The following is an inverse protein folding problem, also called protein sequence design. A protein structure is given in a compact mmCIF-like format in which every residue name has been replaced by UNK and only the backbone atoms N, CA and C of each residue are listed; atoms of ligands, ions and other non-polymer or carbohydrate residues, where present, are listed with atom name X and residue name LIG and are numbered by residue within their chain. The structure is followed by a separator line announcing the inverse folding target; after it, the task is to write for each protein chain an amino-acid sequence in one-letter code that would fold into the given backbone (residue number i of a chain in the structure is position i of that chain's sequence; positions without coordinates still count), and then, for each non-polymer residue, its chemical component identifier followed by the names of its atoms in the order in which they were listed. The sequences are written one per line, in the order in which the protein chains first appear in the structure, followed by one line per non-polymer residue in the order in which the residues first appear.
data_IF_316343608422
#
_entry.id   IF_316343608422
#
_cell.length_a   1.000
_cell.length_b   1.000
_cell.length_c   1.000
_cell.angle_alpha   90.00
_cell.angle_beta   90.00
_cell.angle_gamma   90.00
#
_symmetry.space_group_name_H-M   'P 1'
#
loop_
_entity.id
_entity.type
_entity.pdbx_description
1 polymer ?
#
# COMPACT_ATOMS: atom_id res chain seq x y z
N UNK A 1 -36.16 -13.23 -13.73
CA UNK A 1 -34.38 -14.05 -13.34
C UNK A 1 -33.87 -13.06 -13.91
N UNK A 2 -34.14 -12.10 -14.74
CA UNK A 2 -33.23 -10.64 -15.77
C UNK A 2 -32.74 -9.84 -14.20
N UNK A 3 -33.26 -9.68 -13.56
CA UNK A 3 -32.69 -8.23 -12.33
C UNK A 3 -31.74 -9.14 -11.34
N UNK A 4 -31.83 -10.07 -10.98
CA UNK A 4 -31.10 -10.34 -9.87
C UNK A 4 -29.69 -10.98 -10.52
N UNK A 5 -29.55 -11.07 -11.97
CA UNK A 5 -28.28 -11.50 -13.24
C UNK A 5 -27.62 -10.11 -12.60
N UNK A 6 -28.15 -9.27 -13.28
CA UNK A 6 -28.04 -7.72 -13.47
C UNK A 6 -27.37 -7.02 -11.96
N UNK A 7 -28.21 -7.19 -10.72
CA UNK A 7 -27.80 -7.11 -9.67
C UNK A 7 -26.53 -7.66 -9.13
N UNK A 8 -25.74 -8.93 -9.39
CA UNK A 8 -24.98 -10.00 -9.04
C UNK A 8 -24.22 -9.09 -9.68
N UNK A 9 -24.05 -9.24 -10.66
CA UNK A 9 -23.17 -8.72 -11.73
C UNK A 9 -22.31 -6.85 -11.31
N UNK A 10 -23.19 -5.85 -11.04
CA UNK A 10 -23.12 -5.09 -10.39
C UNK A 10 -22.60 -5.12 -9.15
N UNK A 11 -22.75 -5.51 -8.22
CA UNK A 11 -21.79 -5.92 -6.97
C UNK A 11 -20.68 -6.68 -7.32
N UNK A 12 -20.50 -7.66 -8.31
CA UNK A 12 -19.11 -8.35 -8.67
C UNK A 12 -17.95 -6.82 -9.14
N UNK A 13 -18.46 -6.17 -9.88
CA UNK A 13 -18.20 -4.69 -10.40
C UNK A 13 -17.89 -3.91 -9.36
N UNK A 14 -18.51 -3.22 -8.69
CA UNK A 14 -18.24 -2.84 -7.25
C UNK A 14 -17.34 -3.28 -6.54
N UNK A 15 -17.24 -4.44 -6.28
CA UNK A 15 -16.33 -5.21 -5.26
C UNK A 15 -14.71 -5.02 -5.41
N UNK A 16 -14.75 -5.36 -6.90
CA UNK A 16 -13.42 -5.53 -7.87
C UNK A 16 -13.03 -3.49 -8.25
N UNK A 17 -14.03 -2.63 -7.83
CA UNK A 17 -13.12 -1.35 -8.11
C UNK A 17 -12.36 -0.95 -6.54
N UNK A 18 -13.44 -1.27 -5.59
CA UNK A 18 -13.57 -0.77 -3.98
C UNK A 18 -12.31 -1.25 -3.42
N UNK A 19 -12.06 -2.60 -3.84
CA UNK A 19 -11.06 -3.53 -2.87
C UNK A 19 -9.82 -3.07 -2.79
N UNK A 20 -10.01 -2.81 -4.77
CA UNK A 20 -8.17 -2.35 -5.15
C UNK A 20 -8.11 -1.26 -4.33
N UNK A 21 -8.77 0.08 -4.73
CA UNK A 21 -8.99 1.32 -4.18
C UNK A 21 -8.24 1.29 -2.56
N UNK A 22 -9.31 0.90 -1.75
CA UNK A 22 -8.90 0.62 -0.09
C UNK A 22 -7.62 -0.19 -0.15
N UNK A 23 -7.06 -1.07 -0.74
CA UNK A 23 -5.81 -1.90 -0.74
C UNK A 23 -4.79 -0.32 -0.55
N UNK A 24 -4.80 0.42 -1.87
CA UNK A 24 -4.06 1.63 -2.65
C UNK A 24 -4.09 2.53 -1.80
N UNK A 25 -5.00 3.02 -1.32
CA UNK A 25 -4.74 3.82 -0.12
C UNK A 25 -4.13 3.29 1.43
N UNK A 26 -5.02 2.20 1.31
CA UNK A 26 -4.35 2.02 3.01
C UNK A 26 -2.70 1.49 2.57
N UNK A 27 -1.99 1.06 1.51
CA UNK A 27 -0.53 0.64 1.47
C UNK A 27 -0.11 2.08 1.37
N UNK A 28 -0.52 3.06 0.84
CA UNK A 28 -0.13 4.52 0.55
C UNK A 28 -0.15 5.41 2.62
N UNK A 29 -1.09 4.98 3.22
CA UNK A 29 -1.20 5.44 4.86
C UNK A 29 0.20 4.73 5.14
N UNK A 30 -0.38 2.97 5.29
CA UNK A 30 1.03 2.17 5.84
C UNK A 30 2.63 3.03 5.24
N UNK A 31 2.58 3.07 4.42
CA UNK A 31 4.17 3.40 3.81
C UNK A 31 4.36 4.58 4.61
N UNK A 32 3.68 5.99 4.72
CA UNK A 32 3.81 7.41 5.14
C UNK A 32 4.13 7.19 6.56
N UNK A 33 3.14 6.09 6.95
CA UNK A 33 3.08 6.27 8.60
C UNK A 33 4.23 5.23 9.10
N UNK A 34 4.79 4.68 8.24
CA UNK A 34 6.03 2.93 8.87
C UNK A 34 7.77 3.87 9.01
N UNK A 35 7.30 4.38 10.43
CA UNK A 35 8.73 5.09 11.09
C UNK A 35 10.23 3.99 10.91
N UNK A 36 9.73 2.32 10.10
CA UNK A 36 11.00 2.01 9.68
C UNK A 36 11.51 1.89 8.90
N UNK A 37 10.92 2.65 7.84
CA UNK A 37 11.20 2.98 6.53
C UNK A 37 12.55 4.06 6.68
N UNK A 38 13.56 4.20 6.17
CA UNK A 38 14.96 5.15 5.78
C UNK A 38 13.36 5.86 5.04
N UNK A 39 14.12 7.63 5.40
CA UNK A 39 13.50 8.55 4.12
C UNK A 39 13.39 8.28 2.83
N UNK A 40 14.52 7.69 2.19
CA UNK A 40 14.66 7.03 1.43
C UNK A 40 13.67 5.86 0.43
N UNK A 41 13.42 5.26 1.27
CA UNK A 41 12.64 3.64 1.01
C UNK A 41 11.26 4.43 0.94
N UNK A 42 10.90 5.15 1.77
CA UNK A 42 9.35 5.97 1.94
C UNK A 42 9.16 6.86 0.85
N UNK A 43 9.62 7.24 0.22
CA UNK A 43 9.91 8.34 -0.84
C UNK A 43 10.10 7.11 -2.02
N UNK A 44 10.68 6.50 -1.99
CA UNK A 44 10.41 5.63 -3.16
C UNK A 44 9.44 4.53 -3.10
N UNK A 45 8.99 4.24 -2.01
CA UNK A 45 7.52 3.49 -1.72
C UNK A 45 6.23 4.56 -2.05
N UNK A 46 6.15 5.54 -1.74
CA UNK A 46 4.96 6.20 -2.38
C UNK A 46 5.23 6.90 -3.54
N UNK A 47 6.59 6.94 -4.15
CA UNK A 47 6.58 6.67 -5.61
C UNK A 47 6.05 5.49 -6.38
N UNK A 48 6.33 4.56 -6.34
CA UNK A 48 5.93 2.96 -6.60
C UNK A 48 4.24 2.96 -6.55
N UNK A 49 3.66 3.07 -5.15
CA UNK A 49 2.51 2.64 -4.70
C UNK A 49 1.64 4.00 -5.89
N UNK A 50 2.14 5.31 -6.04
CA UNK A 50 1.33 6.47 -6.79
C UNK A 50 0.79 5.83 -7.99
N UNK A 51 2.05 5.45 -8.40
CA UNK A 51 2.62 5.28 -10.56
C UNK A 51 1.89 3.89 -10.57
N UNK A 52 2.21 2.95 -9.51
CA UNK A 52 1.83 1.00 -10.14
C UNK A 52 0.55 1.23 -9.36
N UNK A 53 -0.02 1.96 -8.62
CA UNK A 53 -1.22 1.62 -8.14
C UNK A 53 -1.05 0.31 -7.36
N UNK A 54 -1.77 -0.78 -8.22
CA UNK A 54 -2.38 -2.23 -7.26
C UNK A 54 -0.84 -2.58 -7.70
N UNK A 55 0.26 -2.46 -8.53
CA UNK A 55 1.50 -3.49 -8.38
C UNK A 55 2.30 -2.82 -7.55
N UNK A 56 2.66 -1.48 -7.09
CA UNK A 56 3.00 -0.54 -6.19
C UNK A 56 2.80 -0.99 -5.20
N UNK A 57 1.58 -1.58 -4.35
CA UNK A 57 1.24 -1.79 -3.01
C UNK A 57 1.96 -3.28 -3.14
N UNK A 58 1.78 -3.83 -3.86
CA UNK A 58 2.95 -5.22 -3.93
C UNK A 58 4.36 -5.22 -3.87
N UNK A 59 4.86 -4.34 -4.92
CA UNK A 59 6.13 -3.41 -4.32
C UNK A 59 6.82 -3.37 -3.08
N UNK A 60 5.68 -2.31 -2.33
CA UNK A 60 6.02 -1.84 -0.86
C UNK A 60 6.54 -2.98 0.18
N UNK A 61 5.75 -4.73 -0.35
CA UNK A 61 6.00 -5.56 0.58
C UNK A 61 7.66 -5.95 0.32
N UNK A 62 8.17 -5.50 -0.56
CA UNK A 62 9.13 -5.98 -0.46
C UNK A 62 10.49 -5.08 -0.30
N UNK A 63 10.04 -3.91 0.16
CA UNK A 63 11.35 -2.65 0.34
C UNK A 63 11.92 -3.23 1.52
N UNK A 64 13.42 -3.43 1.52
CA UNK A 64 14.35 -3.27 2.51
C UNK A 64 13.95 -2.48 4.21
N UNK A 65 13.74 -3.10 5.37
CA UNK A 65 13.21 -2.64 6.61
C UNK A 65 14.90 -2.13 6.93
N UNK A 66 15.14 -0.77 7.54
CA UNK A 66 16.60 -0.67 8.63
C UNK A 66 16.35 -1.49 9.78
N UNK A 67 17.25 -2.48 10.72
CA UNK A 67 17.36 -2.36 11.79
C UNK A 67 17.25 -1.25 12.91
N UNK A 68 16.95 -0.98 13.93
CA UNK A 68 16.19 0.05 14.31
C UNK A 68 17.61 0.03 15.18
N UNK A 69 18.15 1.05 14.91
CA UNK A 69 19.57 1.94 15.29
C UNK A 69 19.03 2.16 17.23
N UNK A 70 19.86 1.32 17.89
CA UNK A 70 19.97 1.76 19.45
C UNK A 70 20.12 3.38 19.72
N UNK A 71 19.23 4.17 20.33
CA UNK A 71 20.15 5.51 20.26
C UNK A 71 20.77 5.87 21.50
N UNK A 72 21.72 4.84 21.69
CA UNK A 72 22.96 4.85 22.75
C UNK A 72 23.95 5.21 22.12
N UNK A 73 24.18 4.30 20.28
CA UNK A 73 25.45 4.43 19.32
C UNK A 73 25.79 5.46 19.57
N UNK A 74 24.76 6.22 19.05
CA UNK A 74 25.25 7.89 18.44
C UNK A 74 25.84 8.94 19.20
N UNK A 75 26.19 8.38 20.31
CA UNK A 75 27.27 9.05 21.01
C UNK A 75 28.68 8.56 21.72
N UNK A 76 28.93 7.96 20.93
CA UNK A 76 30.20 7.17 21.03
C UNK A 76 31.23 7.41 20.03
#
# INVERSE_FOLDING_TARGET
MEGLGALVFVAILALVAIVPLVLWLWSLIHCVTNERLSDTNRLIGILLIVFLFLLGSFVYLFLPREPLQPRDQRYA
#
